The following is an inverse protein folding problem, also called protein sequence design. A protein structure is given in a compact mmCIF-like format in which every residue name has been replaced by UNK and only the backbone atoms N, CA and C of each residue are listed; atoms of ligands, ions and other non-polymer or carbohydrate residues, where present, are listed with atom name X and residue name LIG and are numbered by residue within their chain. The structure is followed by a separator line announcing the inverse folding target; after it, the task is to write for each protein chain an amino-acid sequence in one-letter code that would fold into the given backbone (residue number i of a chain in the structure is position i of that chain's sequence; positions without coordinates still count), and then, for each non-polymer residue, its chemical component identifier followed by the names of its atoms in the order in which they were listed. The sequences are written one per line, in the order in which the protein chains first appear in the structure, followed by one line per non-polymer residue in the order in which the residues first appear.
data_IF_690506896939
#
_entry.id   IF_690506896939
#
_cell.length_a   1.000
_cell.length_b   1.000
_cell.length_c   1.000
_cell.angle_alpha   90.00
_cell.angle_beta   90.00
_cell.angle_gamma   90.00
#
_symmetry.space_group_name_H-M   'P 1'
#
loop_
_entity.id
_entity.type
_entity.pdbx_description
1 polymer ?
#
# COMPACT_ATOMS: atom_id res chain seq x y z
N UNK A 1 -17.02 -12.63 3.09
CA UNK A 1 -16.11 -12.08 2.32
C UNK A 1 -15.11 -11.91 2.56
N UNK A 2 -13.83 -11.92 2.42
CA UNK A 2 -12.81 -11.80 3.13
C UNK A 2 -11.49 -10.42 2.18
N UNK A 3 -11.83 -9.64 3.35
CA UNK A 3 -11.41 -8.15 2.68
C UNK A 3 -9.31 -8.45 2.63
N UNK A 4 -8.91 -8.27 1.70
CA UNK A 4 -7.70 -8.09 0.93
C UNK A 4 -6.56 -8.21 2.01
N UNK A 5 -5.69 -9.06 1.21
CA UNK A 5 -4.55 -9.10 2.85
C UNK A 5 -3.35 -8.04 2.94
N UNK A 6 -3.59 -7.57 3.85
CA UNK A 6 -2.24 -6.15 3.86
C UNK A 6 -1.07 -6.27 3.19
N UNK A 7 -0.37 -5.51 2.43
CA UNK A 7 0.69 -5.55 1.74
C UNK A 7 2.00 -5.11 2.67
N UNK A 8 1.82 -5.25 3.84
CA UNK A 8 2.76 -4.33 5.21
C UNK A 8 3.68 -5.92 5.41
N UNK A 9 4.99 -5.67 5.17
CA UNK A 9 5.91 -6.60 6.14
C UNK A 9 6.08 -6.32 7.23
N UNK A 10 6.20 -5.15 7.81
CA UNK A 10 6.87 -4.93 9.51
C UNK A 10 7.19 -3.95 8.90
N UNK A 11 7.99 -2.99 7.77
CA UNK A 11 8.69 -2.04 7.42
C UNK A 11 7.92 -0.99 7.70
N UNK A 12 8.11 -0.20 8.30
CA UNK A 12 7.60 0.99 8.04
C UNK A 12 8.40 2.27 8.12
N UNK A 13 9.48 2.38 6.86
CA UNK A 13 10.20 3.10 6.35
C UNK A 13 9.81 3.86 5.71
N UNK A 14 9.43 5.23 4.94
CA UNK A 14 9.00 5.74 3.92
C UNK A 14 10.25 6.49 3.54
N UNK A 15 10.50 6.27 2.03
CA UNK A 15 11.14 6.66 1.78
C UNK A 15 11.23 8.22 1.26
N UNK A 16 12.78 9.21 1.37
CA UNK A 16 12.17 10.81 1.31
C UNK A 16 12.14 10.98 -0.14
N UNK A 17 12.86 10.71 -0.68
CA UNK A 17 12.72 10.90 -2.07
C UNK A 17 11.67 10.66 -2.88
N UNK A 18 10.90 9.45 -2.62
CA UNK A 18 9.64 9.45 -3.54
C UNK A 18 8.39 9.15 -2.55
N UNK A 19 8.15 9.11 -1.46
CA UNK A 19 7.05 9.16 -0.51
C UNK A 19 6.51 8.09 -0.33
N UNK A 20 7.07 6.64 -0.79
CA UNK A 20 6.69 5.64 -0.66
C UNK A 20 7.40 4.90 0.57
N UNK A 21 6.49 3.68 1.49
CA UNK A 21 7.43 2.90 2.37
C UNK A 21 7.86 1.81 1.37
N UNK A 22 9.10 1.35 1.93
CA UNK A 22 10.36 0.76 1.35
C UNK A 22 9.84 -0.88 1.31
N UNK A 23 8.83 -1.07 2.39
CA UNK A 23 8.61 -2.44 1.95
C UNK A 23 7.15 -2.75 1.51
N UNK A 24 6.21 -1.72 1.88
CA UNK A 24 4.77 -2.10 0.86
C UNK A 24 4.47 -1.44 -0.24
N UNK A 25 5.28 -0.44 -0.35
CA UNK A 25 5.64 0.79 -1.46
C UNK A 25 3.87 1.49 -1.33
N UNK A 26 3.23 1.54 -0.37
CA UNK A 26 2.66 2.30 -0.07
C UNK A 26 2.83 3.69 0.14
N UNK A 27 2.18 4.54 -0.08
CA UNK A 27 2.58 6.20 0.36
C UNK A 27 1.79 6.37 1.86
N UNK A 28 2.21 7.22 2.42
CA UNK A 28 1.55 7.87 4.06
C UNK A 28 0.31 8.25 3.84
N UNK A 29 -0.84 8.70 3.32
CA UNK A 29 -1.99 8.39 2.85
C UNK A 29 -2.57 7.38 2.76
N UNK A 30 -1.93 6.69 1.74
CA UNK A 30 -2.51 5.09 1.35
C UNK A 30 -2.59 4.25 2.18
N UNK A 31 -1.22 4.33 3.64
CA UNK A 31 -1.41 3.59 4.77
C UNK A 31 -2.31 4.18 5.88
N UNK A 32 -2.72 5.35 5.58
CA UNK A 32 -3.61 5.99 6.71
C UNK A 32 -5.00 5.68 6.24
N UNK A 33 -5.21 6.08 4.66
CA UNK A 33 -6.72 5.05 4.50
C UNK A 33 -6.90 4.06 4.29
N UNK A 34 -6.07 3.16 4.19
CA UNK A 34 -6.06 1.75 3.91
C UNK A 34 -7.05 0.86 5.10
N UNK A 35 -7.34 1.18 6.28
CA UNK A 35 -8.93 0.60 7.10
C UNK A 35 -9.80 0.78 6.66
N UNK A 36 -9.84 2.53 6.35
CA UNK A 36 -11.41 3.11 5.95
C UNK A 36 -12.01 2.63 4.58
N UNK A 37 -10.84 2.15 3.21
CA UNK A 37 -11.23 1.40 2.34
C UNK A 37 -11.71 0.63 1.92
N UNK A 38 -12.73 0.30 1.14
CA UNK A 38 -13.45 -1.13 0.83
C UNK A 38 -12.58 -1.96 0.14
N UNK A 39 -13.00 -2.82 0.53
CA UNK A 39 -12.27 -3.77 -0.58
C UNK A 39 -12.23 -4.39 -1.72
N UNK A 40 -12.87 -3.32 -2.44
CA UNK A 40 -12.89 -3.13 -4.27
C UNK A 40 -11.75 -2.03 -4.32
N UNK A 41 -11.29 -1.39 -3.09
CA UNK A 41 -10.48 0.01 -3.02
C UNK A 41 -9.34 -0.47 -3.36
N UNK A 42 -9.21 -1.06 -2.07
CA UNK A 42 -7.98 -1.70 -1.31
C UNK A 42 -7.14 -3.14 -2.65
N UNK A 43 -8.35 -3.68 -3.48
CA UNK A 43 -7.61 -4.41 -4.59
C UNK A 43 -7.46 -3.66 -5.57
N UNK A 44 -7.64 -2.53 -5.72
CA UNK A 44 -7.17 -1.39 -6.82
C UNK A 44 -5.79 -0.61 -6.60
N UNK A 45 -5.80 -0.63 -5.04
CA UNK A 45 -4.97 -0.25 -4.67
C UNK A 45 -3.64 -1.38 -4.65
N UNK A 46 -3.61 -2.54 -4.74
CA UNK A 46 -2.69 -3.53 -4.13
C UNK A 46 -2.35 -3.77 -5.63
N UNK A 47 -3.27 -3.69 -6.62
CA UNK A 47 -2.56 -3.58 -8.07
C UNK A 47 -1.72 -2.43 -8.96
N UNK A 48 -1.96 -1.18 -8.22
CA UNK A 48 -1.10 0.19 -8.25
C UNK A 48 0.19 -0.34 -7.72
N UNK A 49 0.19 -1.17 -6.60
CA UNK A 49 1.31 -1.00 -5.75
C UNK A 49 2.38 -1.94 -6.22
N UNK A 50 1.53 -3.34 -7.36
CA UNK A 50 2.45 -4.54 -8.04
C UNK A 50 2.99 -3.56 -9.19
N UNK A 51 2.13 -2.62 -10.22
CA UNK A 51 2.88 -1.60 -10.81
C UNK A 51 4.20 -0.79 -10.14
N UNK A 52 3.95 -0.15 -9.04
CA UNK A 52 5.19 0.73 -8.52
C UNK A 52 6.05 -0.28 -8.01
N UNK A 53 6.20 -1.35 -7.60
CA UNK A 53 7.63 -2.41 -7.21
C UNK A 53 8.13 -3.13 -8.38
N UNK A 54 7.61 -2.98 -9.75
CA UNK A 54 8.33 -3.52 -11.00
C UNK A 54 9.04 -2.70 -11.81
N UNK A 55 8.83 -0.74 -10.93
CA UNK A 55 9.79 0.17 -11.64
C UNK A 55 11.00 0.26 -10.80
#
# INVERSE_FOLDING_TARGET
MKSPASPCNGVCRLHPTHGFCAGCWRSGDEIAAWPAMSDGAKRALLATLKKRRKR
#
